data_IF_716727938035
#
_entry.id   IF_716727938035
#
_cell.length_a   1.000
_cell.length_b   1.000
_cell.length_c   1.000
_cell.angle_alpha   90.00
_cell.angle_beta   90.00
_cell.angle_gamma   90.00
#
_symmetry.space_group_name_H-M   'P 1'
#
loop_
_entity.id
_entity.type
_entity.pdbx_description
1 polymer ?
#
# COMPACT_ATOMS: atom_id res chain seq x y z
N UNK A 1 -10.17 17.30 -2.99
CA UNK A 1 -8.51 16.80 -3.97
C UNK A 1 -8.70 15.52 -3.64
N UNK A 2 -7.88 14.76 -4.54
CA UNK A 2 -7.57 13.45 -4.56
C UNK A 2 -7.05 13.06 -3.68
N UNK A 3 -6.76 11.56 -2.72
CA UNK A 3 -5.93 11.12 -1.86
C UNK A 3 -5.46 10.06 -2.51
N UNK A 4 -4.36 9.61 -2.19
CA UNK A 4 -3.68 8.54 -3.21
C UNK A 4 -2.62 8.20 -1.88
N UNK A 5 -2.75 6.68 -1.30
CA UNK A 5 -1.88 6.23 -0.82
C UNK A 5 -1.07 5.01 -1.44
N UNK A 6 0.38 5.54 -1.66
CA UNK A 6 1.08 4.56 -1.49
C UNK A 6 1.87 3.68 -0.69
N UNK A 7 1.33 2.33 -0.97
CA UNK A 7 2.40 1.74 -0.13
C UNK A 7 3.36 0.97 -1.05
N UNK A 8 4.39 0.89 0.48
CA UNK A 8 5.70 0.42 0.05
C UNK A 8 6.31 1.75 -0.99
N UNK A 9 6.41 2.86 -0.27
CA UNK A 9 6.84 3.95 -1.09
C UNK A 9 8.19 4.15 -1.24
N UNK A 10 9.02 3.27 -0.59
CA UNK A 10 10.67 3.13 -0.39
C UNK A 10 11.17 2.10 -1.22
N UNK A 11 10.55 1.83 -2.35
CA UNK A 11 10.94 0.98 -3.40
C UNK A 11 10.56 1.96 -5.19
N UNK A 12 11.54 1.71 -5.85
CA UNK A 12 11.71 1.94 -7.46
C UNK A 12 10.50 2.49 -7.82
N UNK A 13 9.26 1.50 -7.66
CA UNK A 13 8.27 1.78 -8.41
C UNK A 13 7.52 3.21 -7.59
N UNK A 14 7.19 3.06 -6.46
CA UNK A 14 6.79 3.99 -5.41
C UNK A 14 7.45 5.20 -5.78
N UNK A 15 8.79 5.74 -5.81
CA UNK A 15 9.38 6.72 -5.97
C UNK A 15 9.13 7.22 -7.58
N UNK A 16 8.95 6.21 -8.53
CA UNK A 16 8.71 6.20 -9.54
C UNK A 16 6.73 7.40 -10.13
N UNK A 17 6.38 6.42 -9.08
CA UNK A 17 5.05 7.24 -9.39
C UNK A 17 4.97 8.16 -8.51
N UNK A 18 5.21 8.91 -7.38
CA UNK A 18 5.47 10.10 -6.70
C UNK A 18 6.37 10.96 -7.86
N UNK A 19 7.15 10.66 -8.44
CA UNK A 19 7.43 11.84 -9.62
C UNK A 19 6.41 12.08 -10.53
N UNK A 20 5.84 11.29 -11.07
CA UNK A 20 4.42 11.90 -11.97
C UNK A 20 3.27 12.23 -11.40
N UNK A 21 3.14 11.84 -9.87
CA UNK A 21 1.66 12.37 -9.32
C UNK A 21 2.02 14.05 -9.12
N UNK A 22 1.42 15.24 -9.37
CA UNK A 22 1.29 16.62 -9.07
C UNK A 22 0.50 16.50 -7.92
N UNK A 23 1.23 17.10 -7.15
CA UNK A 23 1.18 17.46 -5.40
C UNK A 23 0.28 18.64 -5.15
N UNK A 24 0.44 19.92 -6.61
CA UNK A 24 -1.04 20.70 -6.27
C UNK A 24 -2.41 20.16 -6.32
N UNK A 25 -2.21 18.75 -7.32
CA UNK A 25 -3.46 18.38 -7.42
C UNK A 25 -4.02 17.26 -6.79
N UNK A 26 -3.21 16.32 -6.25
CA UNK A 26 -3.50 14.93 -5.63
C UNK A 26 -2.30 15.06 -4.37
N UNK A 27 -3.38 14.45 -3.13
CA UNK A 27 -2.46 14.44 -2.06
C UNK A 27 -2.34 13.24 -1.83
N UNK A 28 -0.67 12.71 -1.83
CA UNK A 28 -0.63 11.82 -1.58
C UNK A 28 -0.05 11.13 -0.10
N UNK A 29 -0.36 9.97 0.33
CA UNK A 29 0.20 9.70 1.30
C UNK A 29 1.00 8.31 1.29
N UNK A 30 2.30 8.63 1.76
CA UNK A 30 3.68 7.37 1.28
C UNK A 30 3.78 6.86 2.68
N UNK A 31 3.68 5.97 2.68
CA UNK A 31 3.81 4.69 3.63
C UNK A 31 5.28 3.51 3.16
N UNK A 32 6.23 3.22 3.91
CA UNK A 32 7.11 2.49 3.57
C UNK A 32 7.04 1.49 5.21
N UNK A 33 7.63 0.08 4.94
CA UNK A 33 7.74 -1.06 5.78
C UNK A 33 8.22 -0.42 7.30
N UNK A 34 8.89 1.02 7.70
CA UNK A 34 9.17 1.32 8.77
C UNK A 34 8.22 2.18 9.54
N UNK A 35 7.27 2.84 8.75
CA UNK A 35 5.60 3.37 8.81
C UNK A 35 4.52 2.50 8.56
N UNK A 36 4.49 1.32 8.48
CA UNK A 36 2.89 0.61 8.49
C UNK A 36 4.09 -0.78 8.01
N UNK A 37 3.57 -2.09 8.90
CA UNK A 37 4.12 -2.95 8.85
C UNK A 37 3.05 -3.47 8.08
N UNK A 38 2.50 -3.94 6.82
CA UNK A 38 1.73 -4.07 5.96
C UNK A 38 0.92 -5.63 6.64
N UNK A 39 1.56 -6.28 6.66
CA UNK A 39 1.49 -8.03 7.61
C UNK A 39 0.24 -7.77 8.55
N UNK A 40 0.54 -6.51 9.50
CA UNK A 40 -0.68 -6.27 10.96
C UNK A 40 -1.77 -5.63 10.20
N UNK A 41 -3.08 -6.83 10.09
CA UNK A 41 -4.41 -6.29 9.97
C UNK A 41 -4.58 -5.02 10.31
N UNK A 42 -4.25 -4.76 11.76
CA UNK A 42 -5.20 -3.93 12.44
C UNK A 42 -4.85 -2.78 12.16
N UNK A 43 -3.28 -2.60 12.25
CA UNK A 43 -2.65 -0.95 11.54
C UNK A 43 -3.24 -0.89 10.33
N UNK A 44 -3.09 -1.97 9.43
CA UNK A 44 -3.49 -0.86 8.27
C UNK A 44 -4.95 -1.02 7.56
N UNK A 45 -6.02 -1.30 8.59
CA UNK A 45 -7.36 -0.96 8.43
C UNK A 45 -7.35 0.59 9.62
N UNK A 46 -6.65 0.40 10.72
CA UNK A 46 -6.64 1.87 11.27
C UNK A 46 -6.06 3.09 10.31
N UNK A 47 -4.82 3.04 9.96
CA UNK A 47 -4.36 4.16 8.66
C UNK A 47 -5.59 4.23 7.93
N UNK A 48 -5.82 2.83 7.15
CA UNK A 48 -6.58 3.49 6.25
C UNK A 48 -7.84 4.62 6.34
N UNK A 49 -9.00 4.07 7.63
CA UNK A 49 -9.90 4.46 8.67
C UNK A 49 -9.70 5.83 8.68
N UNK A 50 -8.51 6.17 9.53
CA UNK A 50 -8.27 7.30 10.02
C UNK A 50 -7.93 8.84 8.30
N UNK A 51 -7.13 8.15 7.27
CA UNK A 51 -6.77 8.62 6.23
C UNK A 51 -7.93 9.12 5.22
N UNK A 52 -8.33 7.51 5.47
CA UNK A 52 -9.39 7.49 3.87
C UNK A 52 -9.27 7.85 2.91
N UNK A 53 -7.99 6.79 2.11
CA UNK A 53 -7.40 7.75 0.87
C UNK A 53 -8.65 6.82 -0.45
N UNK A 54 -8.74 7.54 -1.76
CA UNK A 54 -9.71 7.53 -2.64
C UNK A 54 -8.88 6.29 -3.77
N UNK A 55 -7.11 6.20 -3.67
CA UNK A 55 -6.89 5.36 -4.12
C UNK A 55 -6.08 4.62 -3.74
N UNK A 56 -5.71 3.43 -3.49
CA UNK A 56 -4.68 2.73 -3.02
C UNK A 56 -3.68 2.24 -4.28
N UNK A 57 -2.76 2.39 -4.30
CA UNK A 57 -1.53 1.77 -4.92
C UNK A 57 -0.55 1.03 -4.33
N UNK A 58 -0.52 -0.43 -4.51
CA UNK A 58 0.44 -1.55 -3.74
C UNK A 58 1.84 -1.30 -4.05
N UNK A 59 2.50 -0.78 -4.12
CA UNK A 59 3.99 -0.60 -3.99
C UNK A 59 4.83 -1.77 -3.67
N UNK A 60 4.44 -2.52 -2.79
CA UNK A 60 4.99 -3.72 -1.88
C UNK A 60 5.29 -4.73 -2.54
N UNK A 61 6.00 -6.13 -1.94
CA UNK A 61 6.11 -7.03 -2.70
C UNK A 61 7.70 -7.23 -2.64
N UNK A 62 8.25 -8.50 -2.41
CA UNK A 62 9.27 -8.93 -2.62
C UNK A 62 9.48 -9.38 -3.80
N UNK A 63 10.54 -8.90 -4.54
CA UNK A 63 10.77 -9.70 -5.65
C UNK A 63 12.52 -9.90 -6.41
N UNK A 64 13.00 -9.53 -5.38
CA UNK A 64 14.47 -9.81 -4.88
C UNK A 64 14.47 -11.43 -5.26
N UNK A 65 15.39 -11.59 -5.81
CA UNK A 65 15.17 -13.15 -6.33
C UNK A 65 16.27 -13.91 -4.96
N UNK A 66 17.31 -13.20 -4.51
CA UNK A 66 17.63 -14.00 -3.11
C UNK A 66 16.72 -13.81 -2.17
N UNK A 67 16.33 -12.62 -1.86
CA UNK A 67 15.41 -12.75 -0.85
C UNK A 67 14.39 -13.55 -0.58
N UNK A 68 13.83 -13.85 -1.91
CA UNK A 68 12.95 -14.79 -1.58
C UNK A 68 13.67 -15.94 -1.66
N UNK A 69 14.30 -16.54 -2.44
CA UNK A 69 15.09 -17.90 -2.03
C UNK A 69 15.78 -18.06 -1.04
N UNK A 70 16.47 -17.07 -0.33
CA UNK A 70 16.61 -17.02 1.39
C UNK A 70 15.86 -17.76 2.63
N UNK A 71 14.43 -16.86 1.74
CA UNK A 71 13.25 -16.52 2.72
C UNK A 71 11.88 -16.99 2.10
N UNK A 72 11.85 -17.55 1.30
CA UNK A 72 10.71 -17.85 0.63
C UNK A 72 8.91 -17.83 1.79
N UNK A 73 9.18 -18.16 2.87
CA UNK A 73 7.95 -17.68 3.66
C UNK A 73 7.34 -16.44 3.74
N UNK A 74 8.69 -15.88 4.19
CA UNK A 74 8.63 -14.30 4.47
C UNK A 74 8.04 -13.67 3.23
N UNK A 75 8.81 -13.51 2.14
CA UNK A 75 8.50 -13.21 0.93
C UNK A 75 6.59 -13.42 0.41
N UNK A 76 5.87 -14.58 1.04
CA UNK A 76 5.06 -14.97 0.81
C UNK A 76 4.23 -14.14 1.88
N UNK A 77 4.54 -14.73 3.05
CA UNK A 77 3.73 -13.26 3.95
C UNK A 77 3.29 -12.07 3.25
N UNK A 78 4.56 -11.42 3.12
CA UNK A 78 4.77 -9.96 2.50
C UNK A 78 3.41 -9.41 1.40
N UNK A 79 3.82 -10.38 0.48
CA UNK A 79 3.02 -10.41 -0.76
C UNK A 79 1.70 -10.85 -0.47
N UNK A 80 1.56 -12.48 0.13
CA UNK A 80 0.17 -12.77 -0.12
C UNK A 80 -0.82 -11.65 1.41
N UNK A 81 -0.46 -11.84 2.98
CA UNK A 81 -1.17 -11.05 3.66
C UNK A 81 -1.20 -9.38 3.18
N UNK A 82 0.23 -9.13 2.32
CA UNK A 82 -0.28 -7.29 2.50
C UNK A 82 -1.16 -7.04 1.86
N UNK A 83 -1.23 -7.87 0.52
CA UNK A 83 -2.33 -7.38 -0.38
C UNK A 83 -4.14 -7.94 0.02
N UNK A 84 -3.69 -8.95 0.74
CA UNK A 84 -5.04 -9.34 1.37
C UNK A 84 -5.58 -7.92 2.29
N UNK A 85 -4.79 -7.47 2.99
CA UNK A 85 -4.76 -6.15 4.13
C UNK A 85 -5.49 -5.22 3.62
N UNK A 86 -4.96 -4.59 2.67
CA UNK A 86 -5.05 -3.52 1.69
C UNK A 86 -6.47 -3.98 1.10
N UNK A 87 -6.54 -4.80 0.59
CA UNK A 87 -8.26 -5.26 -0.30
C UNK A 87 -9.40 -5.42 0.95
N UNK A 88 -8.89 -5.66 1.94
CA UNK A 88 -9.84 -5.62 2.92
C UNK A 88 -10.02 -3.69 3.27
N UNK A 89 -9.26 -3.22 3.62
CA UNK A 89 -9.01 -1.90 3.64
C UNK A 89 -10.08 -1.12 2.61
N UNK A 90 -10.03 -1.78 1.15
CA UNK A 90 -10.07 -0.89 -0.04
C UNK A 90 -11.75 -1.65 0.11
N UNK A 91 -12.10 -2.29 0.51
CA UNK A 91 -13.73 -3.09 0.95
C UNK A 91 -14.61 -2.39 1.83
N UNK A 92 -13.94 -1.82 2.90
CA UNK A 92 -14.75 -1.44 3.96
C UNK A 92 -14.73 -0.18 3.66
N UNK A 93 -13.86 0.49 2.87
CA UNK A 93 -14.01 1.74 3.06
C UNK A 93 -15.14 2.63 1.39
N UNK A 94 -15.27 1.13 0.77
CA UNK A 94 -15.90 1.41 -0.47
C UNK A 94 -17.24 1.51 -0.33
N UNK A 95 -18.13 0.91 0.44
CA UNK A 95 -19.36 1.60 1.16
C UNK A 95 -19.48 2.62 1.39
N UNK A 96 -18.26 4.02 1.84
CA UNK A 96 -18.46 5.17 2.33
C UNK A 96 -17.72 5.73 1.01
N UNK A 97 -16.60 5.79 0.43
CA UNK A 97 -15.74 6.63 -0.06
C UNK A 97 -15.65 5.76 -1.60
N UNK A 98 -15.65 4.68 -1.58
CA UNK A 98 -15.42 3.84 -3.04
C UNK A 98 -14.13 3.49 -3.61
N UNK A 99 -12.67 3.86 -2.84
CA UNK A 99 -11.57 3.97 -2.99
C UNK A 99 -11.20 2.59 -4.28
N UNK A 100 -10.58 3.47 -5.15
CA UNK A 100 -9.74 2.43 -6.12
C UNK A 100 -8.82 1.30 -5.60
N UNK A 101 -8.65 -0.04 -6.19
CA UNK A 101 -7.30 -0.55 -5.41
C UNK A 101 -6.45 -0.91 -6.53
N UNK A 102 -5.03 -0.90 -6.68
CA UNK A 102 -4.43 -1.16 -7.35
C UNK A 102 -3.27 -1.87 -7.14
N UNK A 103 -2.68 -2.85 -7.57
CA UNK A 103 -1.28 -3.05 -7.72
C UNK A 103 -0.44 -3.01 -8.63
#
# INVERSE_FOLDING_TARGET
>A
MLKVWIVGSEGQIGEAINEVLDPLEIEVLNTDKNALDITETDEVLHFGEINRPDVIINCTGITDTDECEKNPEHAYRVNALGARNLSIVARKLRGKDRPAFHR
#
